data_IF_896107445702
#
_entry.id   IF_896107445702
#
_cell.length_a   1.000
_cell.length_b   1.000
_cell.length_c   1.000
_cell.angle_alpha   90.00
_cell.angle_beta   90.00
_cell.angle_gamma   90.00
#
_symmetry.space_group_name_H-M   'P 1'
#
loop_
_entity.id
_entity.type
_entity.pdbx_description
1 polymer ?
#
# COMPACT_ATOMS: atom_id res chain seq x y z
N UNK A 1 64.16 -22.33 -8.32
CA UNK A 1 62.96 -21.33 -9.14
C UNK A 1 61.77 -21.73 -8.60
N UNK A 2 61.15 -21.07 -7.58
CA UNK A 2 60.21 -21.57 -6.55
C UNK A 2 58.92 -21.19 -6.81
N UNK A 3 57.58 -20.82 -7.17
CA UNK A 3 56.56 -20.59 -7.64
C UNK A 3 55.73 -20.86 -6.77
N UNK A 4 55.13 -19.61 -5.72
CA UNK A 4 54.30 -19.79 -4.32
C UNK A 4 53.24 -19.02 -4.85
N UNK A 5 52.18 -20.24 -5.55
CA UNK A 5 51.06 -19.44 -5.83
C UNK A 5 49.79 -19.21 -4.24
N UNK A 6 50.04 -18.11 -4.00
CA UNK A 6 49.27 -17.86 -2.56
C UNK A 6 47.62 -17.46 -3.50
N UNK A 7 46.88 -18.34 -3.00
CA UNK A 7 45.49 -18.17 -2.75
C UNK A 7 44.88 -16.85 -2.12
N UNK A 8 45.10 -16.10 -2.58
CA UNK A 8 43.70 -15.21 -1.38
C UNK A 8 42.82 -15.38 -2.26
N UNK A 9 41.58 -16.36 -1.55
CA UNK A 9 41.44 -15.25 0.30
C UNK A 9 40.08 -14.40 -0.50
N UNK A 10 39.02 -14.81 -1.43
CA UNK A 10 38.33 -13.72 -2.28
C UNK A 10 36.85 -14.10 -1.74
N UNK A 11 37.00 -14.09 -0.68
CA UNK A 11 35.55 -14.22 0.27
C UNK A 11 34.67 -12.47 -0.44
N UNK A 12 34.67 -11.91 -1.45
CA UNK A 12 34.50 -11.09 -1.86
C UNK A 12 33.42 -10.86 -1.70
N UNK A 13 31.94 -9.62 -1.12
CA UNK A 13 31.38 -9.03 -1.61
C UNK A 13 30.08 -9.82 -1.86
N UNK A 14 29.53 -11.11 -1.16
CA UNK A 14 28.10 -10.95 -1.64
C UNK A 14 28.09 -10.21 -0.49
N UNK A 15 27.81 -8.85 -1.09
CA UNK A 15 27.27 -7.85 -0.39
C UNK A 15 25.84 -8.35 0.06
N UNK A 16 25.59 -8.27 1.06
CA UNK A 16 24.07 -8.74 1.51
C UNK A 16 23.04 -7.87 0.77
N UNK A 17 22.68 -7.72 -0.49
CA UNK A 17 21.69 -6.72 -1.07
C UNK A 17 20.64 -6.64 -0.46
N UNK A 18 20.23 -5.34 0.60
CA UNK A 18 19.23 -4.87 1.21
C UNK A 18 18.14 -5.86 0.81
N UNK A 19 17.67 -6.92 1.60
CA UNK A 19 16.71 -7.82 0.97
C UNK A 19 15.74 -7.29 0.56
N UNK A 20 15.20 -7.34 -0.51
CA UNK A 20 13.72 -6.39 -1.20
C UNK A 20 12.41 -6.99 0.28
N UNK A 21 12.24 -6.52 0.84
CA UNK A 21 11.72 -6.33 2.21
C UNK A 21 10.26 -5.86 1.57
N UNK A 22 9.04 -6.82 1.47
CA UNK A 22 7.96 -6.53 1.72
C UNK A 22 7.44 -5.45 0.27
N UNK A 23 6.96 -6.16 -0.66
CA UNK A 23 6.15 -5.83 -2.12
C UNK A 23 5.30 -5.68 -1.62
N UNK A 24 4.73 -5.52 -0.49
CA UNK A 24 2.91 -5.37 -0.36
C UNK A 24 2.74 -3.92 -0.42
N UNK A 25 2.22 -3.71 -1.80
CA UNK A 25 1.21 -2.98 -2.53
C UNK A 25 -0.06 -2.82 -1.80
N UNK A 26 -0.68 -1.51 -1.92
CA UNK A 26 -2.18 -1.30 -1.95
C UNK A 26 -2.46 0.00 -2.96
N UNK A 27 -4.09 -0.66 -3.26
CA UNK A 27 -4.76 -0.18 -4.50
C UNK A 27 -5.86 0.14 -3.59
N UNK A 28 -6.96 1.68 -4.24
CA UNK A 28 -7.57 1.54 -3.64
C UNK A 28 -8.86 1.77 -4.78
N UNK A 29 -10.33 1.26 -4.53
CA UNK A 29 -11.52 1.38 -5.24
C UNK A 29 -12.83 1.99 -4.84
N UNK A 30 -13.26 2.49 -5.46
CA UNK A 30 -14.98 3.26 -5.71
C UNK A 30 -15.83 2.18 -5.35
N UNK A 31 -16.54 1.89 -4.70
CA UNK A 31 -18.21 1.26 -4.86
C UNK A 31 -19.13 1.94 -5.52
N UNK A 32 -20.25 1.37 -6.11
CA UNK A 32 -21.52 1.66 -6.60
C UNK A 32 -21.81 2.92 -5.82
N UNK A 33 -21.73 2.35 -4.49
CA UNK A 33 -22.68 3.56 -3.06
C UNK A 33 -21.78 4.78 -3.20
N UNK A 34 -20.29 4.47 -3.25
CA UNK A 34 -19.35 5.98 -2.90
C UNK A 34 -18.29 5.52 -1.60
N UNK A 35 -18.36 4.32 -1.43
CA UNK A 35 -17.56 3.91 -0.61
C UNK A 35 -16.64 3.53 -0.94
N UNK A 36 -15.12 4.04 0.42
CA UNK A 36 -13.70 3.17 -0.38
C UNK A 36 -13.67 2.06 0.19
N UNK A 37 -13.20 1.42 -0.81
CA UNK A 37 -12.14 0.13 -0.51
C UNK A 37 -10.54 0.25 -0.68
N UNK A 38 -9.67 -0.31 -0.05
CA UNK A 38 -8.15 -0.01 0.00
C UNK A 38 -7.79 -1.90 0.02
N UNK A 39 -7.65 -2.42 -0.88
CA UNK A 39 -7.12 -3.60 -1.48
C UNK A 39 -5.44 -4.00 -0.89
N UNK A 40 -5.27 -4.86 -0.49
CA UNK A 40 -4.03 -4.85 -0.40
C UNK A 40 -3.45 -6.47 -1.46
N UNK A 41 -2.46 -6.37 -1.88
CA UNK A 41 -2.38 -7.10 -2.79
C UNK A 41 -1.47 -8.14 -2.22
N UNK A 42 -0.50 -8.41 -0.82
CA UNK A 42 0.33 -9.06 -0.66
C UNK A 42 1.64 -9.23 -1.42
N UNK A 43 2.17 -10.17 -1.32
CA UNK A 43 3.42 -10.93 -2.38
C UNK A 43 3.29 -10.70 -3.84
N UNK A 44 1.88 -11.47 -4.32
CA UNK A 44 1.45 -11.86 -5.86
C UNK A 44 0.22 -11.42 -6.22
N UNK A 45 -0.20 -10.25 -5.58
CA UNK A 45 -1.75 -9.86 -6.11
C UNK A 45 -2.08 -9.25 -7.22
N UNK A 46 -2.66 -8.92 -7.37
CA UNK A 46 -3.36 -8.06 -9.27
C UNK A 46 -3.75 -6.85 -8.65
N UNK A 47 -2.14 -6.09 -9.09
CA UNK A 47 -2.56 -4.41 -9.35
C UNK A 47 -2.53 -3.66 -10.18
N UNK A 48 -3.24 -2.82 -10.65
CA UNK A 48 -3.45 -2.14 -11.52
C UNK A 48 -1.88 -1.56 -12.12
N UNK A 49 -1.54 -1.91 -13.62
CA UNK A 49 -0.76 -2.08 -14.40
C UNK A 49 0.52 -0.91 -13.98
N UNK A 50 -0.57 0.55 -14.07
CA UNK A 50 0.21 1.76 -13.84
C UNK A 50 0.74 1.97 -12.48
N UNK A 51 0.49 1.35 -11.35
CA UNK A 51 1.26 1.26 -9.92
C UNK A 51 2.32 -0.16 -10.19
N UNK A 52 2.49 -1.03 -10.92
CA UNK A 52 3.54 -1.75 -10.94
C UNK A 52 4.94 -1.48 -11.17
N UNK A 53 4.95 -0.48 -12.20
CA UNK A 53 5.97 -0.69 -12.84
C UNK A 53 6.77 0.70 -12.81
N UNK A 54 6.09 1.67 -11.55
CA UNK A 54 6.91 2.83 -11.41
C UNK A 54 7.60 3.90 -12.48
N UNK A 55 6.94 3.59 -13.43
CA UNK A 55 7.23 3.94 -15.34
C UNK A 55 6.43 4.92 -15.82
N UNK A 56 4.92 4.13 -15.72
CA UNK A 56 3.66 4.85 -15.63
C UNK A 56 3.94 5.80 -14.38
N UNK A 57 3.41 7.09 -15.29
CA UNK A 57 3.29 8.55 -13.42
C UNK A 57 2.38 7.57 -12.55
N UNK A 58 2.80 6.64 -11.67
CA UNK A 58 1.24 6.00 -10.64
C UNK A 58 0.00 6.95 -10.73
N UNK A 59 -0.41 6.71 -11.29
CA UNK A 59 -1.56 7.40 -12.27
C UNK A 59 -1.86 8.61 -11.04
N UNK A 60 -0.95 10.11 -12.09
CA UNK A 60 -1.11 11.13 -11.19
C UNK A 60 -1.94 11.74 -10.29
N UNK A 61 -3.28 11.07 -10.44
CA UNK A 61 -4.50 11.67 -9.77
C UNK A 61 -4.96 10.52 -8.72
N UNK A 62 -4.55 9.70 -8.56
CA UNK A 62 -4.45 9.15 -7.00
C UNK A 62 -4.00 9.64 -6.07
N UNK A 63 -4.24 10.87 -5.35
CA UNK A 63 -3.26 11.17 -4.38
C UNK A 63 -3.61 10.68 -3.03
N UNK A 64 -3.19 10.19 -2.06
CA UNK A 64 -2.96 9.95 -0.83
C UNK A 64 -3.43 10.63 -0.06
N UNK A 65 -2.51 11.98 -0.10
CA UNK A 65 -3.04 12.77 0.55
C UNK A 65 -4.39 13.76 0.71
N UNK A 66 -4.98 13.60 -0.46
CA UNK A 66 -6.11 13.54 -0.93
C UNK A 66 -7.23 13.00 -0.47
N UNK A 67 -7.16 11.42 -0.10
CA UNK A 67 -7.79 10.52 0.81
C UNK A 67 -7.52 10.78 2.33
N UNK A 68 -6.45 10.74 2.62
CA UNK A 68 -6.76 11.45 4.34
C UNK A 68 -6.60 12.40 4.62
N UNK A 69 -7.55 13.47 3.10
CA UNK A 69 -7.82 14.85 3.85
C UNK A 69 -9.58 14.12 4.49
N UNK A 70 -10.04 13.34 3.47
CA UNK A 70 -11.28 12.69 3.57
C UNK A 70 -11.56 11.72 4.80
N UNK A 71 -10.46 11.14 5.36
CA UNK A 71 -10.06 9.96 6.58
C UNK A 71 -10.19 11.33 7.47
N UNK A 72 -9.47 12.73 7.49
CA UNK A 72 -9.36 13.58 8.68
C UNK A 72 -11.03 13.76 9.10
N UNK A 73 -11.31 14.80 7.73
CA UNK A 73 -12.74 14.97 8.14
C UNK A 73 -14.00 13.44 8.35
N UNK A 74 -14.10 12.64 7.93
CA UNK A 74 -14.69 11.59 8.67
C UNK A 74 -14.04 11.57 10.75
N UNK A 75 -12.99 11.20 10.62
CA UNK A 75 -12.24 11.29 12.18
C UNK A 75 -13.59 12.26 12.54
N UNK A 76 -13.19 13.49 12.06
CA UNK A 76 -13.63 14.83 13.13
C UNK A 76 -15.30 14.85 12.69
N UNK A 77 -15.68 14.17 12.00
CA UNK A 77 -17.73 13.93 12.08
C UNK A 77 -18.04 12.77 13.27
N UNK A 78 -17.13 11.69 13.71
CA UNK A 78 -16.92 10.84 14.36
C UNK A 78 -16.38 11.07 16.27
N UNK A 79 -16.15 12.63 16.04
CA UNK A 79 -15.92 13.16 16.98
C UNK A 79 -14.87 13.53 17.51
N UNK A 80 -13.29 12.77 16.54
CA UNK A 80 -12.13 12.16 16.78
C UNK A 80 -11.25 13.60 16.69
N UNK A 81 -10.42 13.89 17.33
CA UNK A 81 -9.51 15.07 16.48
C UNK A 81 -8.02 14.28 16.52
N UNK A 82 -7.86 14.01 15.24
CA UNK A 82 -6.58 12.99 14.77
C UNK A 82 -5.18 13.66 14.66
N UNK A 83 -5.53 14.48 14.79
CA UNK A 83 -4.08 15.84 15.28
C UNK A 83 -4.12 15.93 16.97
N UNK A 84 -4.64 15.53 17.67
CA UNK A 84 -4.97 15.34 19.19
C UNK A 84 -3.73 17.04 19.70
N UNK A 85 -2.56 16.50 20.59
CA UNK A 85 -1.68 17.54 20.76
C UNK A 85 -0.57 17.87 19.65
N UNK A 86 -0.39 17.44 18.44
CA UNK A 86 0.81 16.99 17.38
C UNK A 86 0.44 18.83 16.66
N UNK A 87 1.92 19.27 16.80
CA UNK A 87 1.63 20.69 15.84
C UNK A 87 2.82 20.78 15.17
N UNK A 88 2.98 20.34 13.51
CA UNK A 88 4.15 20.31 13.20
C UNK A 88 4.26 22.01 13.37
N UNK A 89 5.52 21.99 12.36
CA UNK A 89 5.99 23.33 12.31
C UNK A 89 5.02 23.98 10.91
N UNK A 90 4.85 25.80 10.89
CA UNK A 90 4.27 25.89 9.80
C UNK A 90 5.55 26.03 8.39
N UNK A 91 4.93 25.44 7.46
CA UNK A 91 5.53 24.78 6.22
C UNK A 91 4.93 25.46 4.75
N UNK A 92 5.49 25.89 3.91
CA UNK A 92 4.62 26.39 2.58
C UNK A 92 4.55 24.90 2.18
N UNK A 93 3.24 25.11 1.24
CA UNK A 93 2.31 23.78 0.71
C UNK A 93 0.60 23.71 0.62
N UNK A 94 0.28 23.21 -0.04
CA UNK A 94 -1.43 22.92 0.17
C UNK A 94 -1.54 22.58 1.91
N UNK A 95 -2.88 23.46 2.68
CA UNK A 95 -3.01 23.70 3.61
C UNK A 95 -4.13 23.20 4.07
N UNK A 96 -3.87 22.38 4.57
CA UNK A 96 -5.26 21.94 5.45
C UNK A 96 -5.92 22.73 6.94
N UNK A 97 -7.44 23.53 6.79
CA UNK A 97 -7.04 24.44 8.17
C UNK A 97 -8.43 23.98 8.56
N UNK A 98 -8.12 23.50 9.98
CA UNK A 98 -9.55 23.50 11.03
C UNK A 98 -9.95 24.67 11.67
N UNK A 99 -11.36 25.11 11.53
CA UNK A 99 -11.93 26.33 12.06
C UNK A 99 -12.69 26.02 13.16
N UNK A 100 -12.61 26.09 14.19
CA UNK A 100 -13.60 26.00 15.37
C UNK A 100 -14.50 27.11 15.96
N UNK A 101 -15.33 27.55 15.22
CA UNK A 101 -15.93 28.69 14.83
C UNK A 101 -17.34 28.60 14.78
N UNK A 102 -18.45 29.24 15.39
CA UNK A 102 -19.66 29.00 15.12
C UNK A 102 -20.80 28.74 13.96
N UNK A 103 -20.36 29.50 12.94
CA UNK A 103 -21.13 29.73 12.21
C UNK A 103 -20.13 29.70 10.92
N UNK A 104 -20.92 29.83 9.08
CA UNK A 104 -19.66 29.97 8.26
C UNK A 104 -19.14 31.31 8.03
N UNK A 105 -20.03 31.94 8.30
CA UNK A 105 -19.64 33.74 7.91
C UNK A 105 -18.54 33.87 8.93
N UNK A 106 -18.24 34.03 9.74
CA UNK A 106 -16.94 33.52 11.00
C UNK A 106 -16.00 33.01 9.81
N UNK A 107 -15.81 31.48 9.74
CA UNK A 107 -14.96 31.06 9.13
C UNK A 107 -14.51 31.64 7.72
N UNK A 108 -15.40 32.11 6.91
CA UNK A 108 -15.36 32.63 5.84
C UNK A 108 -14.33 34.25 5.79
N UNK A 109 -14.66 34.79 6.88
CA UNK A 109 -14.07 35.65 7.65
C UNK A 109 -12.57 35.82 7.79
N UNK A 110 -12.33 34.34 9.22
CA UNK A 110 -11.15 33.89 9.01
C UNK A 110 -10.15 33.77 7.64
N UNK A 111 -10.61 33.32 7.05
CA UNK A 111 -10.18 32.81 5.50
C UNK A 111 -10.30 34.04 4.71
N UNK A 112 -10.42 35.09 4.88
CA UNK A 112 -10.60 36.11 3.79
C UNK A 112 -9.39 36.30 2.91
N UNK A 113 -9.32 36.60 1.84
CA UNK A 113 -8.25 37.11 0.95
C UNK A 113 -7.53 35.69 0.11
N UNK A 114 -7.95 34.21 0.55
CA UNK A 114 -7.50 33.15 0.15
C UNK A 114 -8.65 32.74 -0.69
N UNK A 115 -8.07 31.25 -1.07
CA UNK A 115 -9.25 30.36 -1.91
C UNK A 115 -9.27 28.75 -1.37
N UNK A 116 -10.46 28.48 -0.82
CA UNK A 116 -9.78 27.51 0.26
C UNK A 116 -11.71 26.22 -0.72
N UNK A 117 -11.19 25.36 -1.00
CA UNK A 117 -12.33 24.31 -1.17
C UNK A 117 -13.01 23.76 0.77
N UNK A 118 -14.45 24.06 0.88
CA UNK A 118 -14.95 23.36 2.10
C UNK A 118 -15.17 21.82 1.85
N UNK A 119 -14.28 21.39 3.03
CA UNK A 119 -14.12 19.59 2.94
C UNK A 119 -14.98 19.01 3.96
N UNK A 120 -15.43 19.90 4.89
CA UNK A 120 -16.34 19.66 5.89
C UNK A 120 -17.41 21.35 6.08
N UNK A 121 -18.70 21.26 5.71
CA UNK A 121 -19.14 22.38 6.03
C UNK A 121 -20.65 22.55 7.29
N UNK A 122 -20.37 22.00 8.51
CA UNK A 122 -20.27 22.29 9.90
C UNK A 122 -19.40 22.46 10.71
N UNK A 123 -19.77 22.77 11.93
CA UNK A 123 -18.30 22.94 13.24
C UNK A 123 -18.24 21.98 13.06
N UNK A 124 -16.83 21.49 13.48
CA UNK A 124 -15.41 22.18 13.15
C UNK A 124 -15.18 22.04 12.02
N UNK A 125 -14.96 23.30 11.03
CA UNK A 125 -15.15 23.56 9.17
C UNK A 125 -13.91 23.24 9.23
N UNK A 126 -13.77 21.77 7.61
CA UNK A 126 -12.45 21.56 7.54
C UNK A 126 -12.67 22.37 6.45
N UNK A 127 -11.05 23.17 5.96
CA UNK A 127 -11.03 23.67 4.42
C UNK A 127 -9.56 23.16 4.07
N UNK A 128 -9.60 22.99 2.76
CA UNK A 128 -8.28 22.39 2.08
C UNK A 128 -7.93 23.90 1.20
N UNK A 129 -6.73 24.86 0.86
CA UNK A 129 -6.49 25.59 0.21
C UNK A 129 -6.24 25.39 -1.59
N UNK A 130 -6.94 25.89 -1.97
CA UNK A 130 -6.48 25.34 -3.72
C UNK A 130 -5.38 25.44 -4.39
N UNK A 131 -4.53 26.77 -3.79
CA UNK A 131 -3.14 26.33 -4.21
C UNK A 131 -2.33 26.67 -2.91
N UNK A 132 -1.04 27.00 -2.79
CA UNK A 132 -0.02 26.44 -2.37
C UNK A 132 0.37 28.05 -1.50
N UNK A 133 0.25 27.78 0.17
CA UNK A 133 0.18 28.75 0.86
C UNK A 133 2.28 29.06 1.39
N UNK A 134 1.90 29.97 1.64
CA UNK A 134 3.50 30.67 1.96
C UNK A 134 3.36 30.20 3.62
N UNK A 135 4.61 30.38 4.06
CA UNK A 135 4.96 30.18 5.23
C UNK A 135 4.27 31.24 6.14
N UNK A 136 4.48 32.18 5.96
CA UNK A 136 3.65 33.47 6.42
C UNK A 136 2.46 33.61 6.17
N UNK A 137 1.52 33.25 5.02
CA UNK A 137 0.80 32.84 4.78
C UNK A 137 0.12 32.11 5.97
N UNK A 138 0.35 30.57 6.33
CA UNK A 138 0.17 29.73 7.29
C UNK A 138 0.37 30.64 8.70
N UNK A 139 1.36 30.93 9.05
CA UNK A 139 1.15 31.53 10.28
C UNK A 139 0.50 32.63 10.25
N UNK A 140 0.24 33.30 9.54
CA UNK A 140 -1.43 34.52 9.57
C UNK A 140 -2.39 33.58 9.91
N UNK A 141 -2.71 32.47 9.12
CA UNK A 141 -4.05 31.79 9.81
C UNK A 141 -3.78 31.40 10.95
N UNK A 142 -2.60 30.69 11.43
CA UNK A 142 -2.20 29.83 12.60
C UNK A 142 -2.78 31.15 13.98
N UNK A 143 -2.46 32.19 13.79
CA UNK A 143 -2.63 33.45 14.67
C UNK A 143 -4.11 33.56 14.86
N UNK A 144 -4.70 33.56 13.49
CA UNK A 144 -6.32 33.97 13.54
C UNK A 144 -7.42 33.89 14.57
N UNK A 145 -7.99 33.98 15.23
CA UNK A 145 -8.81 33.84 16.15
C UNK A 145 -9.77 32.70 15.62
N UNK A 146 -9.77 31.37 16.35
CA UNK A 146 -11.02 30.16 15.95
C UNK A 146 -10.16 28.89 15.14
N UNK A 147 -9.06 29.32 14.17
CA UNK A 147 -8.15 28.43 13.82
C UNK A 147 -7.91 27.39 14.72
N UNK A 148 -8.00 26.30 15.01
CA UNK A 148 -7.17 25.30 15.54
C UNK A 148 -6.42 24.80 15.43
N UNK A 149 -5.80 24.24 14.31
CA UNK A 149 -5.14 23.76 13.88
C UNK A 149 -4.42 24.31 12.52
N UNK A 150 -3.41 23.92 11.59
CA UNK A 150 -3.22 24.04 10.30
C UNK A 150 -2.39 22.75 10.01
N UNK A 151 -2.30 22.30 8.84
CA UNK A 151 -1.37 21.40 8.49
C UNK A 151 -1.23 21.07 7.24
N UNK A 152 0.11 20.97 6.44
CA UNK A 152 0.19 20.61 5.41
C UNK A 152 -0.22 19.28 4.61
N UNK A 153 -0.60 19.61 3.32
CA UNK A 153 -1.33 18.40 2.71
C UNK A 153 -0.03 16.68 2.70
N UNK A 154 0.75 17.31 2.65
CA UNK A 154 2.25 16.02 2.45
C UNK A 154 2.46 16.01 4.06
N UNK A 155 2.00 16.09 4.90
CA UNK A 155 1.97 15.44 6.58
C UNK A 155 0.78 14.91 6.58
N UNK A 156 -0.21 14.77 6.27
CA UNK A 156 -1.60 14.10 6.56
C UNK A 156 -1.16 12.36 6.19
N UNK A 157 -0.12 11.82 5.84
CA UNK A 157 0.15 10.62 5.85
C UNK A 157 0.55 10.24 7.40
N UNK A 158 1.40 11.10 8.29
CA UNK A 158 1.53 10.70 9.13
C UNK A 158 0.55 10.56 10.29
N UNK A 159 -0.52 11.03 10.04
CA UNK A 159 -1.98 10.94 11.03
C UNK A 159 -2.33 9.25 11.22
N UNK A 160 -2.00 8.61 9.96
CA UNK A 160 -2.72 7.43 9.49
C UNK A 160 -1.71 6.53 9.52
N UNK A 161 -0.40 6.40 9.49
CA UNK A 161 0.77 5.43 9.94
C UNK A 161 0.39 5.11 10.97
N UNK A 162 0.28 3.21 10.77
CA UNK A 162 0.38 2.68 11.57
C UNK A 162 -1.20 2.66 12.93
N UNK A 163 -2.31 3.13 12.06
CA UNK A 163 -3.39 3.30 12.93
C UNK A 163 -4.03 2.10 12.67
N UNK A 164 -4.73 1.42 13.95
CA UNK A 164 -5.57 0.06 13.74
C UNK A 164 -6.92 0.79 13.88
N UNK A 165 -7.31 2.14 14.01
CA UNK A 165 -8.23 2.40 14.21
C UNK A 165 -9.58 2.25 13.17
N UNK A 166 -10.56 2.98 12.67
CA UNK A 166 -11.62 2.77 11.74
C UNK A 166 -11.23 4.01 11.42
N UNK A 167 -11.32 3.61 10.19
CA UNK A 167 -10.67 4.89 9.18
C UNK A 167 -11.75 5.40 8.12
N UNK A 168 -12.66 4.61 8.11
CA UNK A 168 -13.96 4.78 7.33
C UNK A 168 -13.67 4.00 5.97
N UNK A 169 -12.74 3.04 5.60
CA UNK A 169 -12.37 2.11 4.66
C UNK A 169 -12.78 0.90 4.82
N UNK A 170 -13.35 0.33 3.58
CA UNK A 170 -13.20 -1.15 3.48
C UNK A 170 -12.12 -1.80 2.92
N UNK A 171 -11.26 -2.65 3.99
CA UNK A 171 -10.17 -3.44 4.00
C UNK A 171 -10.61 -4.55 3.19
N UNK A 172 -9.67 -4.89 2.10
CA UNK A 172 -9.37 -6.11 1.47
C UNK A 172 -8.21 -6.47 1.70
N UNK A 173 -7.89 -7.95 1.67
CA UNK A 173 -6.55 -8.55 1.68
C UNK A 173 -6.77 -9.78 0.57
N UNK A 174 -6.07 -10.05 -0.59
CA UNK A 174 -5.68 -10.98 -0.94
C UNK A 174 -5.72 -12.25 -0.35
N UNK A 175 -6.80 -13.30 -1.21
CA UNK A 175 -6.81 -14.26 -0.45
C UNK A 175 -5.67 -15.36 -1.03
N UNK A 176 -4.16 -16.09 0.08
CA UNK A 176 -3.40 -16.29 -0.32
C UNK A 176 -3.42 -17.96 -1.08
N UNK A 177 -4.88 -17.97 -1.25
CA UNK A 177 -4.94 -19.02 -2.67
C UNK A 177 -4.73 -18.70 -3.66
N UNK A 178 -5.18 -19.24 -5.04
CA UNK A 178 -4.61 -19.71 -6.04
C UNK A 178 -5.36 -18.60 -7.32
N UNK A 179 -6.44 -17.19 -6.39
CA UNK A 179 -6.72 -16.68 -7.54
C UNK A 179 -6.04 -15.56 -7.10
N UNK A 180 -5.49 -14.49 -8.22
CA UNK A 180 -4.78 -13.37 -7.77
C UNK A 180 -5.37 -12.11 -8.03
N UNK A 181 -6.64 -12.33 -8.77
CA UNK A 181 -7.87 -11.08 -8.63
C UNK A 181 -8.69 -11.42 -7.50
N UNK A 182 -9.01 -12.14 -6.50
CA UNK A 182 -10.08 -12.57 -5.72
C UNK A 182 -9.22 -11.80 -4.33
N UNK A 183 -9.95 -10.60 -3.60
CA UNK A 183 -9.69 -9.97 -2.76
C UNK A 183 -11.09 -10.38 -1.81
N UNK A 184 -10.63 -10.91 -0.18
CA UNK A 184 -11.85 -11.19 0.87
C UNK A 184 -11.64 -9.96 1.86
N UNK A 185 -13.10 -9.22 1.99
CA UNK A 185 -12.90 -8.27 3.02
C UNK A 185 -12.62 -8.50 4.78
N UNK A 186 -11.56 -8.19 4.97
CA UNK A 186 -10.93 -8.44 6.22
C UNK A 186 -11.02 -7.46 7.55
N UNK A 187 -11.61 -6.07 7.06
CA UNK A 187 -12.44 -5.11 7.89
C UNK A 187 -13.35 -4.59 7.28
N UNK A 188 -14.66 -4.42 7.85
CA UNK A 188 -15.70 -3.46 7.81
C UNK A 188 -15.07 -2.33 8.65
N UNK A 189 -15.58 -0.89 7.95
CA UNK A 189 -15.44 -0.12 8.81
C UNK A 189 -17.02 0.22 9.73
N UNK A 190 -17.66 0.79 10.81
CA UNK A 190 -18.34 0.60 11.57
C UNK A 190 -19.29 1.75 11.15
N UNK A 191 -18.63 2.92 10.66
CA UNK A 191 -19.13 4.14 10.09
C UNK A 191 -18.46 4.45 8.33
N UNK A 192 -18.74 3.54 7.52
CA UNK A 192 -18.24 4.16 6.28
C UNK A 192 -17.44 5.39 5.69
N UNK A 193 -17.06 5.96 5.13
CA UNK A 193 -16.15 6.83 4.35
C UNK A 193 -17.03 6.84 2.74
N UNK A 194 -18.14 7.89 3.33
CA UNK A 194 -18.72 8.39 1.86
C UNK A 194 -17.81 9.04 0.86
N UNK A 195 -17.79 9.01 -0.56
CA UNK A 195 -17.42 10.33 -1.14
C UNK A 195 -18.66 10.84 -1.71
N UNK A 196 -18.62 11.91 -0.92
CA UNK A 196 -19.50 13.18 -0.86
C UNK A 196 -19.76 13.91 -2.52
N UNK A 197 -20.45 13.99 -2.82
CA UNK A 197 -20.87 14.46 -4.44
C UNK A 197 -20.14 16.21 -4.30
N UNK A 198 -20.20 17.02 -3.47
CA UNK A 198 -19.56 17.83 -3.52
C UNK A 198 -17.99 17.96 -3.68
N UNK A 199 -17.50 17.11 -3.19
CA UNK A 199 -15.70 16.72 -3.87
C UNK A 199 -15.48 16.83 -5.03
N UNK A 200 -16.17 17.26 -6.26
CA UNK A 200 -16.09 16.98 -7.68
C UNK A 200 -14.38 16.80 -7.93
N UNK A 201 -14.07 17.61 -7.31
CA UNK A 201 -12.59 17.33 -7.46
C UNK A 201 -12.04 16.07 -7.16
N UNK A 202 -11.99 16.12 -6.08
CA UNK A 202 -11.09 15.04 -5.43
C UNK A 202 -11.90 13.38 -5.38
N UNK A 203 -13.00 13.42 -5.62
CA UNK A 203 -13.64 12.43 -6.29
C UNK A 203 -13.22 11.98 -7.88
N UNK A 204 -13.64 12.94 -8.55
CA UNK A 204 -12.63 12.28 -9.92
C UNK A 204 -11.25 12.01 -10.19
N UNK A 205 -10.69 12.13 -8.63
CA UNK A 205 -9.35 11.24 -8.69
C UNK A 205 -9.37 10.54 -8.48
N UNK A 206 -10.51 9.74 -7.08
CA UNK A 206 -10.48 8.94 -6.72
C UNK A 206 -11.71 8.03 -7.47
N UNK A 207 -12.09 8.50 -8.07
CA UNK A 207 -13.46 7.57 -9.10
C UNK A 207 -13.23 6.88 -10.38
N UNK A 208 -11.96 7.00 -10.54
CA UNK A 208 -11.13 6.28 -11.87
C UNK A 208 -11.30 4.91 -11.85
N UNK A 209 -11.44 4.55 -10.41
CA UNK A 209 -11.15 2.86 -10.17
C UNK A 209 -12.64 2.65 -9.63
N UNK A 210 -14.03 2.43 -10.08
CA UNK A 210 -14.86 2.20 -9.65
C UNK A 210 -15.39 1.02 -9.98
N UNK A 211 -15.79 -0.29 -8.73
CA UNK A 211 -16.31 -1.04 -9.06
C UNK A 211 -17.64 -1.02 -8.99
N UNK A 212 -18.55 -2.12 -10.00
CA UNK A 212 -19.59 -2.31 -9.60
C UNK A 212 -20.62 -2.84 -8.19
N UNK A 213 -19.93 -2.62 -7.40
CA UNK A 213 -20.00 -3.80 -5.99
C UNK A 213 -20.45 -2.93 -5.30
N UNK A 214 -21.29 -3.45 -3.91
CA UNK A 214 -21.59 -2.64 -2.99
C UNK A 214 -20.22 -3.49 -1.68
N UNK A 215 -19.53 -2.73 -1.14
CA UNK A 215 -18.64 -3.24 -0.34
C UNK A 215 -19.03 -3.61 1.10
N UNK A 216 -20.48 -2.96 1.72
CA UNK A 216 -21.18 -2.88 2.40
C UNK A 216 -22.02 -4.58 2.33
N UNK A 217 -22.05 -5.23 1.26
CA UNK A 217 -22.69 -6.34 0.89
C UNK A 217 -21.92 -7.42 0.89
N UNK A 218 -20.86 -7.36 0.28
CA UNK A 218 -19.80 -8.03 -0.20
C UNK A 218 -18.74 -8.11 0.69
N UNK A 219 -18.42 -9.99 0.88
CA UNK A 219 -17.70 -10.49 1.89
C UNK A 219 -16.45 -10.64 0.95
N UNK A 220 -16.60 -10.85 -0.57
CA UNK A 220 -15.15 -11.40 -1.14
C UNK A 220 -15.85 -10.04 -2.72
N UNK A 221 -14.44 -9.68 -3.52
CA UNK A 221 -14.63 -9.00 -4.40
C UNK A 221 -13.70 -9.73 -5.52
N UNK A 222 -14.30 -10.18 -7.06
CA UNK A 222 -13.44 -10.43 -7.66
C UNK A 222 -13.61 -9.74 -8.81
N UNK A 223 -12.05 -9.14 -8.89
CA UNK A 223 -11.50 -8.01 -10.09
C UNK A 223 -12.04 -9.00 -11.45
N UNK A 224 -12.35 -9.88 -12.10
CA UNK A 224 -12.53 -10.71 -13.13
C UNK A 224 -14.10 -10.52 -13.66
N UNK A 225 -14.48 -10.45 -12.55
CA UNK A 225 -16.00 -10.13 -12.67
C UNK A 225 -16.45 -8.92 -13.06
N UNK A 226 -15.55 -7.75 -12.73
CA UNK A 226 -15.79 -6.68 -12.89
C UNK A 226 -15.48 -5.59 -13.96
N UNK A 227 -14.30 -6.47 -14.73
CA UNK A 227 -13.22 -6.00 -15.89
C UNK A 227 -13.85 -6.92 -16.62
N UNK A 228 -13.59 -5.95 -18.02
CA UNK A 228 -13.72 -6.62 -19.37
C UNK A 228 -12.27 -7.61 -19.54
N UNK A 229 -11.73 -8.44 -20.45
CA UNK A 229 -10.64 -9.38 -20.60
C UNK A 229 -9.49 -8.05 -21.31
N UNK A 230 -10.21 -7.10 -21.33
CA UNK A 230 -8.29 -5.93 -22.37
C UNK A 230 -8.46 -5.41 -20.96
N UNK A 231 -9.11 -4.94 -20.01
CA UNK A 231 -8.75 -4.48 -18.66
C UNK A 231 -8.25 -5.10 -18.01
N UNK A 232 -8.40 -6.60 -17.49
CA UNK A 232 -8.10 -7.35 -17.19
C UNK A 232 -6.62 -7.95 -17.19
N UNK A 233 -6.48 -7.86 -18.64
CA UNK A 233 -5.08 -8.11 -19.04
C UNK A 233 -4.11 -6.72 -18.36
N UNK A 234 -4.50 -5.84 -18.16
CA UNK A 234 -3.36 -4.54 -17.59
C UNK A 234 -3.74 -4.58 -16.15
N UNK A 235 -3.80 -5.64 -15.01
CA UNK A 235 -3.41 -5.77 -13.98
C UNK A 235 -2.54 -6.73 -13.85
N UNK A 236 -1.24 -6.89 -14.05
CA UNK A 236 -0.29 -7.41 -13.62
C UNK A 236 -0.09 -8.50 -14.67
N UNK A 237 0.89 -9.02 -14.82
CA UNK A 237 1.19 -9.98 -15.58
C UNK A 237 0.42 -11.92 -15.65
N UNK A 238 0.22 -12.04 -14.06
CA UNK A 238 -0.92 -13.00 -14.05
C UNK A 238 -2.36 -12.66 -14.35
N UNK A 239 -3.05 -13.50 -15.17
CA UNK A 239 -4.44 -13.50 -15.56
C UNK A 239 -5.07 -13.44 -13.90
N UNK A 240 -6.16 -12.26 -13.81
CA UNK A 240 -6.94 -12.28 -12.82
C UNK A 240 -7.54 -13.69 -12.12
N UNK A 241 -7.59 -14.42 -13.34
CA UNK A 241 -8.56 -15.85 -12.86
C UNK A 241 -7.45 -16.84 -13.34
N UNK A 242 -7.53 -17.74 -12.68
CA UNK A 242 -6.78 -18.83 -13.38
C UNK A 242 -7.83 -19.80 -14.27
N UNK A 243 -7.81 -19.67 -15.87
CA UNK A 243 -8.05 -20.57 -16.60
C UNK A 243 -7.97 -22.17 -16.39
N UNK A 244 -8.32 -23.11 -16.29
CA UNK A 244 -7.79 -24.58 -16.87
C UNK A 244 -6.90 -24.95 -17.70
N UNK A 245 -6.90 -23.92 -18.80
CA UNK A 245 -5.71 -23.81 -19.91
C UNK A 245 -4.48 -23.41 -19.22
N UNK A 246 -4.88 -22.31 -18.11
CA UNK A 246 -3.59 -21.55 -17.41
C UNK A 246 -2.68 -22.80 -15.95
N UNK A 247 -3.97 -23.78 -15.95
CA UNK A 247 -3.13 -24.39 -15.14
C UNK A 247 -2.44 -25.69 -15.11
N UNK A 248 -3.18 -25.74 -16.24
CA UNK A 248 -2.95 -27.14 -17.41
C UNK A 248 -1.61 -26.97 -17.77
N UNK A 249 -1.02 -25.62 -17.83
CA UNK A 249 0.01 -24.95 -18.80
C UNK A 249 0.97 -24.71 -17.68
N UNK A 250 0.79 -24.32 -16.08
CA UNK A 250 1.28 -24.46 -15.45
C UNK A 250 1.83 -25.58 -14.63
N UNK A 251 1.31 -26.42 -14.85
CA UNK A 251 1.32 -27.74 -14.43
C UNK A 251 2.45 -28.26 -15.57
N UNK A 252 2.27 -28.03 -16.55
CA UNK A 252 3.28 -28.66 -17.27
C UNK A 252 5.05 -28.16 -17.19
N UNK A 253 4.70 -26.47 -17.26
CA UNK A 253 5.99 -26.06 -16.92
C UNK A 253 6.45 -26.22 -15.38
N UNK A 254 5.70 -26.67 -14.69
CA UNK A 254 6.39 -27.24 -12.79
C UNK A 254 6.59 -28.36 -13.71
N UNK A 255 6.33 -29.40 -14.33
CA UNK A 255 7.20 -30.56 -14.26
C UNK A 255 8.23 -30.80 -15.53
N UNK A 256 8.32 -29.64 -16.66
CA UNK A 256 9.09 -29.56 -17.04
C UNK A 256 10.64 -28.98 -16.06
N UNK A 257 10.28 -28.20 -15.54
CA UNK A 257 11.76 -27.49 -14.30
C UNK A 257 11.99 -28.67 -13.62
N UNK A 258 10.81 -29.43 -12.98
CA UNK A 258 11.58 -30.77 -12.15
C UNK A 258 12.16 -32.26 -13.01
N UNK A 259 11.60 -32.08 -14.38
CA UNK A 259 12.63 -32.90 -15.49
C UNK A 259 13.77 -32.22 -15.59
N UNK A 260 14.17 -31.31 -15.67
CA UNK A 260 15.83 -31.03 -15.52
C UNK A 260 16.41 -30.08 -14.31
N UNK A 261 15.76 -30.23 -13.57
CA UNK A 261 16.50 -30.62 -12.17
C UNK A 261 16.82 -32.44 -12.13
N UNK A 262 15.77 -33.23 -12.13
CA UNK A 262 16.04 -34.09 -12.28
C UNK A 262 17.39 -34.83 -13.39
N UNK A 263 17.22 -34.22 -14.39
CA UNK A 263 18.57 -34.28 -15.26
C UNK A 263 19.73 -33.94 -14.60
N UNK A 264 20.22 -32.39 -14.34
CA UNK A 264 20.85 -31.79 -13.80
C UNK A 264 21.77 -32.51 -12.25
N UNK A 265 20.50 -33.76 -11.55
CA UNK A 265 21.42 -34.25 -10.47
C UNK A 265 22.66 -35.02 -11.40
N UNK A 266 23.73 -35.01 -11.42
CA UNK A 266 24.96 -34.91 -11.89
C UNK A 266 25.29 -36.63 -10.80
N UNK A 267 25.04 -37.66 -10.85
CA UNK A 267 25.18 -38.90 -10.07
C UNK A 267 26.56 -39.13 -10.05
N UNK A 268 27.33 -38.68 -10.33
CA UNK A 268 28.72 -38.26 -9.56
C UNK A 268 29.24 -37.02 -8.44
N UNK A 269 27.98 -36.29 -8.86
CA UNK A 269 27.87 -35.39 -7.91
C UNK A 269 27.33 -35.75 -6.25
N UNK A 270 26.31 -36.85 -6.51
CA UNK A 270 25.62 -37.13 -5.70
C UNK A 270 26.63 -38.05 -4.99
N UNK A 271 27.03 -39.02 -5.89
CA UNK A 271 27.79 -40.11 -4.99
C UNK A 271 29.14 -39.14 -4.41
N UNK A 272 29.68 -38.05 -4.57
CA UNK A 272 30.91 -37.50 -3.99
C UNK A 272 30.23 -36.92 -2.86
N UNK A 273 28.89 -36.41 -2.61
CA UNK A 273 28.31 -35.82 -1.69
C UNK A 273 28.08 -36.56 -0.46
N UNK A 274 27.55 -37.70 -1.28
CA UNK A 274 26.95 -39.27 -0.24
C UNK A 274 28.53 -39.70 0.76
N UNK A 275 30.05 -39.76 -0.28
CA UNK A 275 31.57 -40.01 0.09
C UNK A 275 31.72 -39.02 0.96
N UNK A 276 31.29 -37.90 0.94
CA UNK A 276 31.83 -36.61 2.22
C UNK A 276 30.98 -36.57 3.31
N UNK A 277 29.79 -36.84 3.55
CA UNK A 277 28.69 -37.52 4.53
C UNK A 277 29.01 -38.37 5.09
N UNK A 278 29.28 -39.73 4.69
CA UNK A 278 30.24 -40.62 5.02
C UNK A 278 31.11 -40.52 6.01
N UNK A 279 32.28 -39.74 5.18
CA UNK A 279 33.54 -39.30 5.94
C UNK A 279 33.14 -38.50 7.04
N UNK A 280 32.55 -37.25 6.86
CA UNK A 280 31.84 -36.81 7.94
C UNK A 280 31.45 -37.05 9.27
N UNK A 281 30.75 -37.94 9.07
CA UNK A 281 30.09 -39.04 10.26
C UNK A 281 31.21 -40.20 10.93
N UNK A 282 32.24 -40.60 10.27
CA UNK A 282 32.74 -41.43 10.52
C UNK A 282 33.98 -40.74 11.17
N UNK A 283 34.73 -39.00 11.16
CA UNK A 283 35.25 -38.27 11.86
C UNK A 283 34.82 -38.07 13.31
N UNK A 284 33.29 -37.50 13.52
CA UNK A 284 32.54 -37.28 14.27
C UNK A 284 32.67 -38.64 14.80
N UNK A 285 32.63 -40.31 14.66
CA UNK A 285 32.90 -40.51 15.50
C UNK A 285 34.20 -41.37 16.73
N UNK A 286 35.04 -40.65 15.49
CA UNK A 286 36.36 -40.82 15.66
C UNK A 286 36.90 -39.73 16.99
N UNK A 287 36.28 -38.23 17.04
CA UNK A 287 36.07 -37.52 17.75
C UNK A 287 35.22 -38.05 19.19
N UNK A 288 34.10 -38.80 18.78
CA UNK A 288 33.33 -39.09 20.53
C UNK A 288 33.83 -40.12 20.70
N UNK A 289 34.64 -40.68 20.56
CA UNK A 289 35.63 -41.95 21.02
C UNK A 289 36.62 -41.51 21.79
N UNK A 290 37.53 -40.68 20.94
CA UNK A 290 38.80 -39.93 21.76
C UNK A 290 38.13 -39.19 22.88
N UNK A 291 37.01 -38.67 22.87
CA UNK A 291 36.97 -37.87 24.30
C UNK A 291 35.80 -38.72 25.45
N UNK A 292 35.50 -39.47 24.95
CA UNK A 292 35.35 -40.82 26.21
C UNK A 292 36.24 -41.33 26.48
N UNK A 293 37.71 -41.24 25.92
CA UNK A 293 39.04 -42.13 26.49
C UNK A 293 39.82 -41.16 27.73
#
# INVERSE_FOLDING_TARGET
>A
MKGALKSAGDASLLEDFPAAHSMDTQWYAVDEQGHVGVFDTGEDGALPNDAAFGFAPVDPNFNEDELSVLRIAHALKAGDDPMGDWRPAPSAGRTLVLLDVEDEDEAQEALEGLRFIAIKDDAPFLFLSEGELSVDEVERLRSTEGVRWTLDLRDTYELFSGNEGDDGLYHFTRDHGEDPGLYTLQRAPAEPLELAPKLKQLSAALSRLRLPVDFSKSEQVHLADHLSEGEAQTWGDLPLRYSADYLAEQERRDAEILERHARRKDPELEKAKTRLALLGLLFIGVLIYLWLR
#
